data_IF_672645740889
#
_entry.id   IF_672645740889
#
_cell.length_a   1.000
_cell.length_b   1.000
_cell.length_c   1.000
_cell.angle_alpha   90.00
_cell.angle_beta   90.00
_cell.angle_gamma   90.00
#
_symmetry.space_group_name_H-M   'P 1'
#
loop_
_entity.id
_entity.type
_entity.pdbx_description
1 polymer ?
#
# COMPACT_ATOMS: atom_id res chain seq x y z
N UNK A 1 -8.15 -32.42 2.66
CA UNK A 1 -6.04 -32.20 3.00
C UNK A 1 -5.76 -32.05 1.48
N UNK A 2 -6.18 -31.94 0.52
CA UNK A 2 -5.85 -31.80 -0.85
C UNK A 2 -5.70 -30.55 -1.36
N UNK A 3 -6.52 -29.35 -1.35
CA UNK A 3 -6.45 -27.84 -1.82
C UNK A 3 -5.59 -27.31 -1.81
N UNK A 4 -4.53 -27.35 -0.76
CA UNK A 4 -4.53 -25.75 -0.01
C UNK A 4 -3.25 -26.20 -0.22
N UNK A 5 -2.17 -27.58 -0.17
CA UNK A 5 -1.42 -27.83 -0.39
C UNK A 5 -0.65 -27.43 -1.64
N UNK A 6 -1.80 -27.53 -2.69
CA UNK A 6 -1.36 -27.13 -3.92
C UNK A 6 -1.10 -25.94 -4.66
N UNK A 7 -1.82 -24.84 -3.79
CA UNK A 7 -1.71 -23.61 -4.37
C UNK A 7 -0.49 -23.11 -3.03
N UNK A 8 -0.16 -23.25 -2.48
CA UNK A 8 1.23 -23.26 -1.82
C UNK A 8 2.20 -24.21 -2.20
N UNK A 9 2.30 -25.25 -3.12
CA UNK A 9 3.44 -25.92 -3.72
C UNK A 9 3.34 -25.39 -5.07
N UNK A 10 2.71 -24.64 -5.82
CA UNK A 10 2.64 -24.16 -6.44
C UNK A 10 3.61 -22.88 -6.89
N UNK A 11 3.79 -22.47 -5.67
CA UNK A 11 4.76 -21.30 -5.55
C UNK A 11 6.06 -21.53 -5.67
N UNK A 12 6.06 -22.88 -4.85
CA UNK A 12 7.42 -23.97 -4.28
C UNK A 12 8.19 -24.65 -5.80
N UNK A 13 6.95 -24.61 -6.65
CA UNK A 13 7.45 -25.42 -7.76
C UNK A 13 8.28 -24.71 -8.98
N UNK A 14 7.80 -23.20 -9.20
CA UNK A 14 8.20 -22.46 -9.52
C UNK A 14 9.31 -22.19 -9.86
N UNK A 15 9.68 -22.04 -8.90
CA UNK A 15 11.45 -21.62 -7.88
C UNK A 15 12.54 -22.49 -8.75
N UNK A 16 11.87 -23.73 -8.92
CA UNK A 16 13.55 -24.87 -9.53
C UNK A 16 13.67 -24.61 -10.55
N UNK A 17 13.48 -23.50 -11.62
CA UNK A 17 14.08 -23.63 -12.95
C UNK A 17 14.65 -22.13 -14.02
N UNK A 18 15.59 -21.92 -13.28
CA UNK A 18 16.62 -21.36 -14.10
C UNK A 18 17.75 -20.68 -13.55
N UNK A 19 18.57 -22.00 -13.90
CA UNK A 19 20.03 -21.50 -14.24
C UNK A 19 20.17 -20.45 -15.51
N UNK A 20 20.82 -19.15 -15.10
CA UNK A 20 21.46 -18.38 -15.77
C UNK A 20 22.44 -18.12 -15.39
N UNK A 21 23.85 -19.07 -15.33
CA UNK A 21 25.06 -18.08 -14.87
C UNK A 21 25.23 -17.45 -15.77
N UNK A 22 25.22 -15.80 -15.14
CA UNK A 22 26.44 -14.72 -15.79
C UNK A 22 27.81 -14.89 -14.85
N UNK A 23 28.93 -15.41 -15.27
CA UNK A 23 29.90 -15.00 -15.27
C UNK A 23 30.59 -13.47 -15.94
N UNK A 24 30.51 -12.24 -14.44
CA UNK A 24 30.92 -11.32 -14.35
C UNK A 24 32.07 -11.42 -13.44
N UNK A 25 33.50 -11.08 -14.57
CA UNK A 25 34.81 -10.95 -13.22
C UNK A 25 34.54 -9.32 -13.87
N UNK A 26 34.71 -8.50 -12.76
CA UNK A 26 34.91 -6.99 -12.74
C UNK A 26 35.23 -6.82 -11.33
N UNK A 27 36.54 -6.71 -11.12
CA UNK A 27 37.16 -5.85 -9.76
C UNK A 27 35.83 -4.99 -9.35
N UNK A 28 36.11 -5.07 -7.57
CA UNK A 28 36.10 -4.05 -6.70
C UNK A 28 36.46 -2.60 -7.26
N UNK A 29 35.65 -2.07 -7.00
CA UNK A 29 35.59 0.05 -6.57
C UNK A 29 34.57 0.63 -6.23
N UNK A 30 34.72 0.74 -4.90
CA UNK A 30 34.03 1.84 -3.96
C UNK A 30 33.41 2.67 -4.88
N UNK A 31 31.90 2.34 -5.06
CA UNK A 31 30.75 3.28 -5.49
C UNK A 31 29.48 2.73 -5.55
N UNK A 32 28.78 4.53 -4.62
CA UNK A 32 27.73 4.34 -4.37
C UNK A 32 26.58 3.63 -5.57
N UNK A 33 25.75 3.41 -4.79
CA UNK A 33 24.03 2.89 -5.88
C UNK A 33 23.89 3.56 -6.66
N UNK A 34 24.35 4.14 -8.21
CA UNK A 34 23.98 4.61 -9.04
C UNK A 34 22.55 3.72 -9.74
N UNK A 35 22.26 2.76 -9.52
CA UNK A 35 20.85 2.28 -10.26
C UNK A 35 20.15 3.11 -10.55
N UNK A 36 19.43 3.47 -11.47
CA UNK A 36 18.08 3.86 -11.76
C UNK A 36 16.63 3.44 -10.58
N UNK A 37 16.34 4.81 -10.11
CA UNK A 37 15.32 4.15 -9.13
C UNK A 37 14.20 3.73 -9.93
N UNK A 38 13.55 2.43 -9.24
CA UNK A 38 12.05 1.86 -10.05
C UNK A 38 12.98 0.49 -11.03
N UNK A 39 14.25 0.15 -10.77
CA UNK A 39 14.47 -1.13 -11.61
C UNK A 39 13.49 -1.96 -11.44
N UNK A 40 13.39 -3.00 -12.16
CA UNK A 40 12.39 -4.16 -12.56
C UNK A 40 13.38 -5.48 -12.27
N UNK A 41 13.03 -6.36 -11.32
CA UNK A 41 14.09 -7.45 -10.93
C UNK A 41 13.12 -8.69 -10.76
N UNK A 42 13.69 -9.86 -11.44
CA UNK A 42 12.57 -11.16 -11.29
C UNK A 42 12.99 -11.51 -9.56
N UNK A 43 11.49 -11.90 -9.04
CA UNK A 43 12.35 -11.90 -7.49
C UNK A 43 12.20 -13.47 -7.20
N UNK A 44 13.25 -13.73 -6.63
CA UNK A 44 13.29 -15.45 -6.74
C UNK A 44 12.88 -15.45 -4.59
N UNK A 45 11.52 -15.84 -4.77
CA UNK A 45 10.81 -15.97 -3.37
C UNK A 45 11.19 -16.76 -2.75
N UNK A 46 11.14 -17.06 -1.46
CA UNK A 46 11.14 -17.97 -0.78
C UNK A 46 10.10 -18.40 0.72
N UNK A 47 9.56 -19.43 0.82
CA UNK A 47 8.55 -19.75 1.72
C UNK A 47 9.28 -19.35 3.19
N UNK A 48 8.96 -18.63 3.84
CA UNK A 48 9.70 -18.52 5.50
C UNK A 48 8.72 -19.25 6.40
N UNK A 49 7.58 -18.97 6.39
CA UNK A 49 6.17 -20.07 7.71
C UNK A 49 5.12 -19.84 6.89
N UNK A 50 4.70 -20.97 7.49
CA UNK A 50 2.66 -20.96 7.00
C UNK A 50 2.24 -20.58 8.55
N UNK A 51 1.47 -19.68 8.48
CA UNK A 51 0.16 -19.25 9.50
C UNK A 51 -0.56 -20.26 9.79
N UNK A 52 -1.68 -19.96 8.46
CA UNK A 52 -2.58 -20.74 8.78
C UNK A 52 -2.60 -21.54 7.21
N UNK A 53 -4.08 -22.02 6.74
CA UNK A 53 -4.60 -22.73 5.46
C UNK A 53 -4.16 -20.96 4.24
N UNK A 54 -4.70 -20.23 4.74
CA UNK A 54 -4.62 -18.86 3.77
C UNK A 54 -3.68 -18.23 3.55
N UNK A 55 -2.43 -18.16 4.85
CA UNK A 55 -1.60 -17.35 5.22
C UNK A 55 -0.05 -17.71 5.71
N UNK A 56 0.34 -17.71 4.56
CA UNK A 56 2.36 -17.36 4.31
C UNK A 56 3.44 -16.08 4.95
N UNK A 57 4.31 -16.39 5.34
CA UNK A 57 5.13 -15.06 4.91
C UNK A 57 6.58 -15.54 4.30
N UNK A 58 6.90 -14.85 3.60
CA UNK A 58 7.87 -14.77 1.96
C UNK A 58 8.94 -13.90 2.63
N UNK A 59 10.17 -14.19 1.87
CA UNK A 59 11.35 -13.59 1.55
C UNK A 59 11.54 -13.38 0.24
N UNK A 60 12.59 -12.60 -0.22
CA UNK A 60 12.95 -12.27 -1.81
C UNK A 60 14.12 -11.39 -1.41
N UNK A 61 15.36 -11.34 -2.36
CA UNK A 61 15.86 -10.67 -2.34
C UNK A 61 15.90 -9.41 -3.14
N UNK A 62 16.23 -8.30 -2.99
CA UNK A 62 16.20 -7.24 -3.93
C UNK A 62 17.18 -6.15 -3.67
N UNK A 63 18.17 -5.86 -5.12
CA UNK A 63 19.12 -5.13 -4.46
C UNK A 63 19.83 -5.44 -3.31
N UNK A 64 20.25 -4.95 -2.39
CA UNK A 64 21.01 -4.92 -1.08
C UNK A 64 20.47 -5.80 -0.17
N UNK A 65 19.07 -6.11 0.15
CA UNK A 65 18.04 -6.45 0.77
C UNK A 65 17.58 -7.55 1.14
N UNK A 66 17.07 -8.40 1.70
CA UNK A 66 16.42 -9.26 2.31
C UNK A 66 14.83 -8.57 2.24
N UNK A 67 14.12 -8.52 1.33
CA UNK A 67 12.55 -8.14 1.85
C UNK A 67 11.97 -9.41 2.23
N UNK A 68 11.00 -8.92 2.99
CA UNK A 68 10.20 -9.45 3.64
C UNK A 68 8.68 -9.31 2.84
N UNK A 69 7.66 -10.36 2.98
CA UNK A 69 5.87 -10.07 3.36
C UNK A 69 5.46 -11.47 3.74
N UNK A 70 3.67 -10.86 4.10
CA UNK A 70 3.12 -11.75 3.91
C UNK A 70 1.98 -12.04 3.43
N UNK A 71 1.73 -13.38 2.63
CA UNK A 71 -0.04 -12.76 1.84
C UNK A 71 -0.82 -13.63 2.55
N UNK A 72 -2.00 -13.15 2.11
CA UNK A 72 -3.30 -13.91 2.79
C UNK A 72 -3.93 -13.86 1.25
N UNK A 73 -4.12 -14.98 1.08
CA UNK A 73 -5.07 -16.01 0.17
C UNK A 73 -6.54 -15.98 0.43
N UNK A 74 -7.42 -15.42 0.03
CA UNK A 74 -9.36 -15.79 0.53
C UNK A 74 -8.98 -17.13 0.26
N UNK A 75 -10.24 -17.78 1.05
CA UNK A 75 -10.13 -19.40 1.57
C UNK A 75 -10.48 -20.14 0.26
N UNK A 76 -11.65 -19.55 -0.76
CA UNK A 76 -12.27 -20.75 -2.12
C UNK A 76 -11.41 -19.86 -3.08
N UNK A 77 -10.27 -18.92 -3.20
CA UNK A 77 -9.79 -18.67 -4.30
C UNK A 77 -8.90 -19.90 -5.54
N UNK A 78 -9.48 -19.42 -6.74
CA UNK A 78 -9.24 -20.77 -7.77
C UNK A 78 -8.97 -19.81 -9.22
N UNK A 79 -7.66 -20.18 -9.24
CA UNK A 79 -6.71 -19.39 -10.68
C UNK A 79 -7.10 -19.91 -11.49
N UNK A 80 -7.75 -20.45 -11.89
CA UNK A 80 -8.43 -21.13 -13.21
C UNK A 80 -9.86 -20.28 -13.50
N UNK A 81 -10.59 -19.65 -12.44
CA UNK A 81 -11.67 -19.23 -12.74
C UNK A 81 -11.91 -17.70 -11.83
N UNK A 82 -11.11 -17.15 -11.49
CA UNK A 82 -11.03 -15.99 -10.35
C UNK A 82 -10.12 -15.06 -11.09
N UNK A 83 -10.21 -13.79 -11.21
CA UNK A 83 -9.27 -13.15 -11.36
C UNK A 83 -9.31 -12.03 -10.26
N UNK A 84 -8.43 -12.19 -9.42
CA UNK A 84 -9.03 -10.92 -8.08
C UNK A 84 -7.77 -10.27 -7.80
N UNK A 85 -8.74 -9.27 -7.22
CA UNK A 85 -7.76 -7.82 -6.99
C UNK A 85 -6.88 -8.23 -5.41
N UNK A 86 -5.84 -7.32 -6.32
CA UNK A 86 -4.60 -7.55 -5.53
C UNK A 86 -4.22 -6.23 -4.25
N UNK A 87 -4.22 -5.92 -3.03
CA UNK A 87 -3.94 -4.93 -2.05
C UNK A 87 -2.80 -4.96 -1.25
N UNK A 88 -1.82 -3.88 -0.84
CA UNK A 88 -0.69 -3.68 -0.71
C UNK A 88 -1.03 -3.35 0.47
N UNK A 89 -1.05 -3.68 1.81
CA UNK A 89 -1.15 -2.76 3.06
C UNK A 89 0.12 -2.77 3.59
N UNK A 90 0.55 -0.96 4.11
CA UNK A 90 2.18 -0.57 4.42
C UNK A 90 1.78 -0.32 5.87
N UNK A 91 2.56 -0.46 6.49
CA UNK A 91 3.16 -0.23 8.10
C UNK A 91 3.36 1.03 7.71
N UNK A 92 3.69 1.89 9.30
CA UNK A 92 4.21 3.48 9.11
C UNK A 92 5.37 2.92 9.69
N UNK A 93 6.64 3.76 10.42
CA UNK A 93 7.50 4.00 11.04
C UNK A 93 7.75 3.29 11.75
N UNK A 94 8.67 2.27 12.07
CA UNK A 94 9.23 1.23 13.50
C UNK A 94 8.14 0.50 13.55
N UNK A 95 6.99 0.23 12.71
CA UNK A 95 6.25 -0.62 12.51
C UNK A 95 6.18 -1.74 11.94
N UNK A 96 5.86 -3.03 11.79
CA UNK A 96 6.14 -4.08 11.00
C UNK A 96 4.62 -4.87 10.23
N UNK A 97 5.16 -5.36 9.18
CA UNK A 97 3.80 -6.32 8.82
C UNK A 97 3.24 -6.68 9.24
N UNK A 98 3.07 -7.71 10.14
CA UNK A 98 2.43 -8.19 11.36
C UNK A 98 1.31 -7.73 12.25
N UNK A 99 2.36 -6.51 12.75
CA UNK A 99 1.76 -5.29 13.26
C UNK A 99 0.27 -5.13 12.20
N UNK A 100 0.42 -3.80 11.60
CA UNK A 100 -0.48 -3.32 10.11
C UNK A 100 -1.43 -4.36 9.92
N UNK A 101 -1.29 -5.89 9.63
CA UNK A 101 -2.05 -6.61 9.12
C UNK A 101 -2.95 -7.17 10.43
N UNK A 102 -2.69 -7.38 11.67
CA UNK A 102 -3.70 -7.08 13.07
C UNK A 102 -4.65 -6.15 13.24
N UNK A 103 -3.67 -5.15 12.88
CA UNK A 103 -4.35 -2.89 13.53
C UNK A 103 -5.21 -3.36 12.26
N UNK A 104 -5.01 -3.19 10.69
CA UNK A 104 -5.74 -3.39 9.63
C UNK A 104 -7.29 -4.18 9.65
N UNK A 105 -6.96 -5.60 9.70
CA UNK A 105 -8.06 -6.44 9.91
C UNK A 105 -8.21 -6.48 8.44
N UNK A 106 -7.63 -6.66 7.71
CA UNK A 106 -7.84 -6.24 6.03
C UNK A 106 -8.04 -8.20 5.88
N UNK A 107 -7.46 -9.18 6.86
CA UNK A 107 -7.82 -10.96 6.21
C UNK A 107 -9.24 -10.80 5.96
N UNK A 108 -9.74 -10.56 7.42
CA UNK A 108 -11.19 -10.59 7.40
C UNK A 108 -11.97 -10.00 6.15
N UNK A 109 -11.80 -9.13 5.55
CA UNK A 109 -12.54 -8.64 4.46
C UNK A 109 -12.23 -9.03 3.33
N UNK A 110 -11.04 -9.47 2.80
CA UNK A 110 -10.09 -10.22 1.67
C UNK A 110 -11.50 -11.55 2.12
N UNK A 111 -11.56 -12.46 3.00
CA UNK A 111 -12.38 -13.69 3.15
C UNK A 111 -13.39 -13.35 2.45
N UNK A 112 -14.64 -12.25 3.04
CA UNK A 112 -15.66 -11.97 2.77
C UNK A 112 -15.70 -11.39 1.21
N UNK A 113 -14.79 -10.57 0.90
CA UNK A 113 -14.83 -10.31 -0.38
C UNK A 113 -14.20 -10.32 -1.39
N UNK A 114 -13.44 -11.50 -1.45
CA UNK A 114 -12.39 -12.22 -2.64
C UNK A 114 -11.01 -11.33 -3.02
N UNK A 115 -10.59 -11.11 -2.22
CA UNK A 115 -8.93 -10.39 -2.96
C UNK A 115 -7.60 -10.80 -2.18
N UNK A 116 -6.24 -10.76 -2.77
CA UNK A 116 -5.11 -10.95 -2.35
C UNK A 116 -4.37 -9.65 -1.41
N UNK A 117 -4.47 -10.21 -0.21
CA UNK A 117 -3.73 -8.83 0.87
C UNK A 117 -2.33 -9.01 0.90
N UNK A 118 -1.24 -8.47 0.54
CA UNK A 118 0.11 -8.34 0.56
C UNK A 118 0.19 -7.55 2.22
N UNK A 119 1.36 -7.65 3.00
CA UNK A 119 1.33 -6.80 4.26
C UNK A 119 3.12 -7.47 3.96
N UNK A 120 3.22 -5.85 3.58
CA UNK A 120 4.99 -5.89 3.04
C UNK A 120 5.96 -5.13 4.21
N UNK A 121 6.87 -5.64 4.18
CA UNK A 121 7.77 -5.50 5.40
C UNK A 121 8.87 -3.88 5.01
N UNK A 122 9.09 -3.13 5.60
CA UNK A 122 9.61 -2.16 5.08
C UNK A 122 11.17 -2.58 5.47
N UNK A 123 12.08 -1.81 4.81
CA UNK A 123 13.66 -1.77 5.32
C UNK A 123 13.86 -1.35 7.10
N UNK A 124 15.38 -1.22 7.43
CA UNK A 124 15.25 -0.65 8.81
C UNK A 124 16.63 0.34 8.13
N UNK A 125 16.39 1.66 8.51
CA UNK A 125 17.00 2.34 8.44
C UNK A 125 18.69 2.69 9.90
N UNK A 126 19.55 3.09 9.78
CA UNK A 126 20.38 3.41 10.34
C UNK A 126 20.30 3.14 12.39
N UNK A 127 18.99 3.43 12.32
CA UNK A 127 18.85 3.43 13.59
C UNK A 127 18.13 2.15 14.48
N UNK A 128 18.17 1.43 13.35
CA UNK A 128 17.42 -0.02 13.37
C UNK A 128 15.82 -0.20 12.91
N UNK A 129 15.19 1.26 13.25
CA UNK A 129 13.86 1.56 12.67
C UNK A 129 13.24 1.10 11.37
N UNK A 130 11.75 0.66 11.35
CA UNK A 130 11.58 -0.11 10.36
C UNK A 130 10.63 1.03 9.54
N UNK A 131 10.45 1.03 8.07
CA UNK A 131 9.94 2.32 7.29
C UNK A 131 10.17 2.29 6.11
N UNK A 132 9.79 3.47 5.11
CA UNK A 132 10.24 3.59 3.70
C UNK A 132 10.48 4.60 3.17
N UNK A 133 11.09 4.18 1.86
CA UNK A 133 11.72 5.32 1.08
C UNK A 133 10.19 6.07 0.48
N UNK A 134 9.81 7.30 1.03
CA UNK A 134 8.73 7.21 0.95
C UNK A 134 8.31 9.06 0.53
N UNK A 135 9.37 9.59 0.63
CA UNK A 135 9.98 10.78 0.33
C UNK A 135 9.40 12.01 1.08
N UNK A 136 8.94 11.80 2.30
CA UNK A 136 8.67 12.51 3.37
C UNK A 136 9.83 12.61 4.16
N UNK A 137 10.92 11.96 4.38
CA UNK A 137 11.97 12.08 5.28
C UNK A 137 12.96 11.40 5.19
N UNK A 138 14.12 11.65 5.29
CA UNK A 138 15.80 11.27 4.71
C UNK A 138 16.32 10.24 5.41
N UNK A 139 15.27 9.19 5.93
CA UNK A 139 16.01 8.08 6.39
C UNK A 139 16.39 6.83 5.54
N UNK A 140 15.49 6.68 4.69
CA UNK A 140 15.23 5.46 3.71
C UNK A 140 16.04 5.95 2.06
N UNK A 141 16.70 7.51 2.20
CA UNK A 141 16.38 7.57 0.61
C UNK A 141 17.41 6.63 -0.50
N UNK A 142 18.24 6.01 0.46
CA UNK A 142 19.04 4.88 -0.64
C UNK A 142 18.48 3.65 -1.10
N UNK A 143 17.01 3.32 -0.81
CA UNK A 143 16.06 2.22 -0.61
C UNK A 143 15.68 2.23 -2.22
N UNK A 144 15.28 1.54 -2.85
CA UNK A 144 14.53 1.73 -4.22
C UNK A 144 13.05 0.90 -3.47
N UNK A 145 12.26 1.14 -2.77
CA UNK A 145 10.99 0.86 -2.52
C UNK A 145 10.02 0.50 -4.19
N UNK A 146 10.30 1.62 -4.84
CA UNK A 146 9.12 1.55 -5.94
C UNK A 146 9.73 0.51 -6.81
N UNK A 147 10.88 0.21 -6.99
CA UNK A 147 11.50 -0.89 -7.89
C UNK A 147 11.45 -2.40 -6.84
N UNK A 148 11.10 -2.22 -5.70
CA UNK A 148 10.49 -3.92 -5.00
C UNK A 148 9.28 -4.09 -5.32
N UNK A 149 8.50 -2.75 -5.41
CA UNK A 149 7.09 -2.88 -5.20
C UNK A 149 6.61 -2.87 -7.00
N UNK A 150 7.45 -2.78 -7.98
CA UNK A 150 7.28 -2.80 -9.65
C UNK A 150 7.20 -4.42 -9.50
N UNK A 151 8.36 -5.02 -9.05
CA UNK A 151 9.03 -6.31 -9.07
C UNK A 151 8.20 -7.43 -8.34
N UNK A 152 7.53 -6.92 -7.05
CA UNK A 152 6.44 -7.58 -6.37
C UNK A 152 5.27 -7.37 -7.10
N UNK A 153 4.73 -6.70 -7.99
CA UNK A 153 3.25 -6.72 -8.86
C UNK A 153 3.46 -7.92 -10.30
N UNK A 154 5.01 -7.50 -10.83
CA UNK A 154 5.74 -8.85 -11.69
C UNK A 154 5.47 -9.81 -10.83
N UNK A 155 5.44 -10.46 -10.12
CA UNK A 155 5.98 -11.53 -9.32
C UNK A 155 4.64 -12.23 -9.22
N UNK A 156 3.73 -11.60 -8.23
CA UNK A 156 2.07 -11.94 -7.91
C UNK A 156 1.28 -11.97 -9.10
N UNK A 157 1.40 -11.19 -10.87
CA UNK A 157 0.75 -11.50 -11.73
C UNK A 157 1.44 -12.68 -12.32
N UNK A 158 2.62 -13.32 -12.40
CA UNK A 158 2.77 -14.47 -12.62
C UNK A 158 2.66 -15.72 -11.77
N UNK A 159 2.23 -15.38 -10.44
CA UNK A 159 1.79 -16.92 -9.42
C UNK A 159 0.45 -16.77 -9.20
N UNK A 160 -0.62 -15.63 -9.07
CA UNK A 160 -1.77 -15.63 -9.20
C UNK A 160 -2.00 -14.81 -10.52
N UNK A 161 -3.80 -15.49 -10.51
CA UNK A 161 -4.91 -14.84 -11.72
C UNK A 161 -5.28 -13.32 -10.75
N UNK A 162 -4.20 -12.73 -11.40
CA UNK A 162 -4.23 -11.15 -10.66
C UNK A 162 -5.18 -9.88 -11.48
N UNK A 163 -6.60 -9.83 -11.27
CA UNK A 163 -7.13 -8.43 -12.06
C UNK A 163 -6.47 -7.14 -11.71
N UNK A 164 -5.24 -6.67 -13.20
CA UNK A 164 -4.80 -5.88 -13.55
C UNK A 164 -5.19 -4.48 -13.40
N UNK A 165 -6.10 -4.27 -13.39
CA UNK A 165 -6.94 -2.97 -13.56
C UNK A 165 -7.34 -2.83 -11.67
N UNK A 166 -7.09 -4.08 -10.72
CA UNK A 166 -7.43 -3.94 -9.49
C UNK A 166 -6.31 -4.43 -8.83
N UNK A 167 -5.26 -3.58 -8.70
CA UNK A 167 -3.56 -2.86 -8.22
C UNK A 167 -3.96 -2.11 -7.39
N UNK A 168 -3.96 -2.18 -5.84
CA UNK A 168 -4.13 -1.18 -4.61
C UNK A 168 -2.68 -0.93 -3.72
N UNK A 169 -2.91 -0.37 -3.22
CA UNK A 169 -1.93 0.17 -2.08
C UNK A 169 -2.48 0.90 -0.78
N UNK A 170 -2.39 0.48 0.49
CA UNK A 170 -3.11 1.36 1.77
C UNK A 170 -2.05 1.24 2.45
N UNK A 171 -1.96 2.06 3.75
CA UNK A 171 -0.65 2.15 4.47
C UNK A 171 -1.31 3.55 5.52
N UNK A 172 -0.64 3.10 6.58
CA UNK A 172 -1.00 3.74 7.68
C UNK A 172 0.44 4.69 7.92
N UNK A 173 0.81 6.18 8.40
CA UNK A 173 1.54 6.63 8.29
C UNK A 173 2.56 6.71 7.44
N UNK A 174 3.63 6.70 7.64
CA UNK A 174 4.84 6.43 6.47
C UNK A 174 4.55 5.20 5.58
N UNK A 175 3.79 4.29 5.73
CA UNK A 175 3.09 3.39 4.61
C UNK A 175 2.01 4.41 3.97
N UNK A 176 1.16 5.30 4.53
CA UNK A 176 0.42 6.40 3.77
C UNK A 176 1.15 7.13 2.85
N UNK A 177 2.10 7.55 3.19
CA UNK A 177 3.28 8.50 2.51
C UNK A 177 3.53 7.17 0.91
N UNK A 178 3.97 6.06 1.44
CA UNK A 178 4.48 5.18 0.60
C UNK A 178 3.37 4.85 -0.55
N UNK A 179 2.19 4.86 0.25
CA UNK A 179 1.01 4.54 -1.28
C UNK A 179 0.99 5.11 -1.90
N UNK A 180 0.78 7.11 -1.30
CA UNK A 180 1.17 8.14 -2.06
C UNK A 180 2.32 8.27 -3.08
N UNK A 181 2.92 7.39 -2.95
CA UNK A 181 4.68 7.59 -3.65
C UNK A 181 4.38 6.36 -4.75
N UNK A 182 3.64 5.52 -4.49
CA UNK A 182 3.52 4.66 -5.21
C UNK A 182 2.21 5.03 -6.45
N UNK A 183 1.70 5.94 -5.96
CA UNK A 183 0.32 6.35 -6.75
C UNK A 183 1.59 7.13 -7.83
N UNK A 184 1.96 7.76 -7.49
CA UNK A 184 3.09 8.33 -8.46
C UNK A 184 4.03 8.28 -9.07
N UNK A 185 4.39 6.92 -8.87
CA UNK A 185 5.82 6.59 -9.60
C UNK A 185 5.41 5.22 -9.91
N UNK A 186 4.49 4.10 -10.02
CA UNK A 186 3.65 2.92 -9.99
C UNK A 186 2.69 2.67 -11.06
N UNK A 187 2.56 2.57 -12.60
CA UNK A 187 1.22 2.47 -13.32
C UNK A 187 0.59 1.61 -12.72
N UNK A 188 1.10 0.24 -12.84
CA UNK A 188 -0.10 -0.64 -12.32
C UNK A 188 -0.60 -0.61 -10.78
N UNK A 189 -0.30 1.00 -9.81
CA UNK A 189 -1.25 0.84 -8.66
C UNK A 189 -2.53 1.57 -9.17
N UNK A 190 -3.70 1.41 -9.34
CA UNK A 190 -4.67 2.15 -9.41
C UNK A 190 -5.51 3.12 -8.99
N UNK A 191 -5.83 2.57 -7.91
CA UNK A 191 -6.03 3.28 -6.58
C UNK A 191 -5.25 3.61 -5.46
N UNK A 192 -5.04 4.39 -4.04
CA UNK A 192 -4.66 4.13 -3.10
C UNK A 192 -5.31 4.35 -1.97
N UNK A 193 -5.49 4.48 -0.47
CA UNK A 193 -6.28 4.57 0.27
C UNK A 193 -4.78 4.68 1.70
N UNK A 194 -4.97 6.13 1.69
CA UNK A 194 -3.61 6.93 3.07
C UNK A 194 -4.41 6.76 4.84
N UNK A 195 -3.93 6.43 5.67
CA UNK A 195 -4.43 6.93 6.81
C UNK A 195 -3.60 7.72 7.26
N UNK A 196 -3.58 8.63 8.06
CA UNK A 196 -2.75 9.53 8.75
C UNK A 196 -1.79 9.97 8.34
N UNK A 197 -1.15 9.32 6.48
CA UNK A 197 -0.15 9.70 5.76
C UNK A 197 -0.61 10.90 5.28
N UNK A 198 0.34 11.58 4.75
CA UNK A 198 0.18 12.39 3.50
C UNK A 198 1.32 12.40 2.27
N UNK A 199 1.24 13.65 1.68
CA UNK A 199 2.38 13.50 0.03
C UNK A 199 3.40 14.15 0.80
N UNK A 200 4.99 13.56 0.70
CA UNK A 200 5.97 13.83 1.12
C UNK A 200 6.27 14.86 -0.04
N UNK A 201 7.31 16.24 0.49
CA UNK A 201 7.73 16.62 -0.34
C UNK A 201 8.98 16.51 -0.93
N UNK A 202 9.70 15.65 -0.37
CA UNK A 202 11.19 15.38 -0.79
C UNK A 202 11.49 14.46 -2.24
N UNK A 203 10.35 14.33 -3.07
CA UNK A 203 10.27 13.82 -3.72
C UNK A 203 9.11 14.26 -4.90
N UNK A 204 9.41 14.76 -6.25
CA UNK A 204 8.26 15.13 -6.61
C UNK A 204 7.20 14.16 -7.73
N UNK A 205 6.01 14.71 -7.34
CA UNK A 205 4.96 13.35 -7.59
C UNK A 205 4.48 13.51 -9.37
N UNK A 206 4.83 12.85 -10.04
CA UNK A 206 4.66 13.17 -11.70
C UNK A 206 4.37 12.10 -12.36
N UNK A 207 2.80 11.92 -11.67
CA UNK A 207 2.04 10.70 -12.32
C UNK A 207 2.07 10.45 -13.46
N UNK A 208 1.79 9.02 -14.24
CA UNK A 208 1.46 9.28 -15.94
C UNK A 208 0.48 8.84 -16.06
N UNK A 209 -0.42 7.63 -14.63
CA UNK A 209 -2.05 7.50 -14.91
C UNK A 209 -3.00 8.29 -13.92
N UNK A 210 -4.22 8.44 -14.35
CA UNK A 210 -5.41 8.93 -12.99
C UNK A 210 -5.07 8.16 -12.17
N UNK A 211 -5.67 8.23 -11.07
CA UNK A 211 -5.72 7.10 -9.74
C UNK A 211 -6.85 7.93 -8.66
N UNK A 212 -7.18 6.71 -8.34
CA UNK A 212 -8.50 7.55 -7.36
C UNK A 212 -7.60 7.65 -6.42
N UNK A 213 -8.08 8.20 -5.13
CA UNK A 213 -7.56 8.55 -3.52
C UNK A 213 -8.28 8.43 -2.53
N UNK A 214 -8.10 7.75 -1.46
CA UNK A 214 -8.98 7.61 -0.25
C UNK A 214 -8.05 8.33 0.60
N UNK A 215 -8.45 9.25 1.05
CA UNK A 215 -7.35 9.54 2.71
C UNK A 215 -8.18 9.88 3.90
N UNK A 216 -7.80 9.45 4.95
CA UNK A 216 -8.39 9.71 6.23
C UNK A 216 -7.46 10.38 7.49
N UNK A 217 -7.85 11.45 8.03
CA UNK A 217 -6.85 12.12 8.57
C UNK A 217 -7.23 12.56 9.71
N UNK A 218 -7.12 12.56 10.78
CA UNK A 218 -7.58 13.19 12.32
C UNK A 218 -6.71 14.96 12.40
N UNK A 219 -7.88 15.58 12.63
CA UNK A 219 -7.47 16.98 12.64
C UNK A 219 -6.77 17.12 14.25
N UNK A 220 -6.65 16.66 14.49
CA UNK A 220 -5.42 16.43 15.98
C UNK A 220 -4.47 15.49 16.00
N UNK A 221 -3.78 15.65 14.71
CA UNK A 221 -2.72 14.18 14.46
C UNK A 221 -1.57 15.67 15.04
N UNK A 222 -0.87 14.67 16.06
CA UNK A 222 0.64 15.76 16.42
C UNK A 222 1.61 15.18 15.96
N UNK A 223 1.93 13.66 15.22
CA UNK A 223 2.54 12.99 14.38
C UNK A 223 2.91 13.38 13.05
N UNK A 224 1.81 13.25 12.16
CA UNK A 224 1.62 13.83 10.70
C UNK A 224 0.60 14.68 10.73
N UNK A 225 0.92 16.24 11.30
CA UNK A 225 -0.41 17.18 10.89
C UNK A 225 -1.36 17.53 9.93
N UNK A 226 -2.33 17.16 10.19
CA UNK A 226 -3.49 17.38 9.38
C UNK A 226 -3.38 18.45 8.82
N UNK A 227 -3.01 19.71 8.68
CA UNK A 227 -1.84 21.40 7.96
C UNK A 227 -1.15 21.01 7.24
N UNK A 228 -0.13 20.18 7.58
CA UNK A 228 1.24 20.26 6.72
C UNK A 228 2.10 20.64 7.05
N UNK A 229 3.20 20.56 6.63
CA UNK A 229 4.35 21.58 6.89
C UNK A 229 5.71 21.00 6.05
N UNK A 230 6.78 21.89 6.05
CA UNK A 230 7.35 21.59 5.31
C UNK A 230 8.25 20.70 4.30
N UNK A 231 7.96 19.36 5.34
CA UNK A 231 8.29 17.67 4.22
C UNK A 231 7.14 17.14 4.07
N UNK A 232 6.09 17.48 4.08
CA UNK A 232 4.76 17.18 3.79
C UNK A 232 3.53 18.12 3.71
N UNK A 233 2.61 17.33 2.20
CA UNK A 233 1.41 18.03 2.04
C UNK A 233 0.71 18.38 3.19
N UNK A 234 -0.57 19.23 3.38
CA UNK A 234 -1.60 19.03 3.79
C UNK A 234 -2.45 18.28 3.45
N UNK A 235 -3.53 17.37 4.12
CA UNK A 235 -4.46 16.96 3.88
C UNK A 235 -5.31 17.13 2.61
N UNK A 236 -5.66 18.31 3.05
CA UNK A 236 -5.97 18.86 1.86
C UNK A 236 -5.25 19.61 0.63
N UNK A 237 -4.21 19.94 1.09
CA UNK A 237 -3.26 20.20 -0.22
C UNK A 237 -3.29 18.62 -1.25
N UNK A 238 -2.97 17.98 -0.50
CA UNK A 238 -2.75 16.33 -1.03
C UNK A 238 -4.42 16.02 -1.94
N UNK A 239 -5.44 16.48 -1.36
CA UNK A 239 -6.73 15.98 -2.25
C UNK A 239 -6.81 17.04 -3.31
N UNK A 240 -6.50 18.26 -3.04
CA UNK A 240 -6.20 19.52 -3.70
C UNK A 240 -5.39 19.34 -5.60
N UNK A 241 -4.66 18.14 -5.34
CA UNK A 241 -3.14 17.82 -6.16
C UNK A 241 -3.98 16.98 -6.93
N UNK A 242 -4.17 15.92 -6.30
CA UNK A 242 -5.51 15.18 -7.31
C UNK A 242 -6.58 14.83 -7.74
N UNK A 243 -7.29 15.96 -7.28
CA UNK A 243 -8.64 16.40 -7.77
C UNK A 243 -8.03 17.28 -8.98
N UNK A 244 -6.96 18.23 -8.31
CA UNK A 244 -6.46 18.62 -10.17
C UNK A 244 -5.85 17.91 -11.15
N UNK A 245 -4.95 16.80 -10.89
CA UNK A 245 -4.20 16.19 -11.73
C UNK A 245 -5.54 15.00 -12.55
N UNK A 246 -6.27 14.65 -11.86
CA UNK A 246 -7.64 13.61 -12.42
C UNK A 246 -8.65 14.39 -13.11
N UNK A 247 -8.57 16.37 -13.62
CA UNK A 247 -9.14 16.88 -13.83
C UNK A 247 -10.95 17.00 -13.45
N UNK A 248 -10.82 17.10 -12.15
CA UNK A 248 -12.17 16.56 -11.33
C UNK A 248 -13.18 17.68 -11.44
N UNK A 249 -14.16 17.45 -11.94
CA UNK A 249 -15.25 18.70 -12.42
C UNK A 249 -16.31 19.05 -11.44
N UNK A 250 -16.64 18.22 -10.39
CA UNK A 250 -17.23 18.76 -9.35
C UNK A 250 -16.63 17.98 -7.99
N UNK A 251 -17.21 18.70 -6.68
CA UNK A 251 -17.01 18.49 -5.32
C UNK A 251 -18.26 18.84 -4.68
N UNK A 252 -18.02 18.06 -3.42
CA UNK A 252 -19.54 17.87 -2.55
C UNK A 252 -18.43 17.46 -1.09
N UNK A 253 -18.76 18.20 -0.33
CA UNK A 253 -18.69 17.86 1.26
C UNK A 253 -19.97 17.63 1.72
N UNK A 254 -20.15 16.64 2.72
CA UNK A 254 -21.12 16.01 3.67
C UNK A 254 -20.11 15.91 4.54
N UNK A 255 -21.14 15.84 5.87
CA UNK A 255 -21.06 15.47 7.25
C UNK A 255 -21.33 14.13 7.70
N UNK A 256 -20.64 13.32 8.12
CA UNK A 256 -21.35 11.98 8.54
C UNK A 256 -21.93 11.68 9.70
N UNK A 257 -23.07 10.58 10.15
CA UNK A 257 -23.33 10.94 11.42
C UNK A 257 -22.30 10.51 12.86
N UNK A 258 -22.59 11.35 13.72
CA UNK A 258 -21.83 10.87 14.77
C UNK A 258 -22.47 9.94 15.14
N UNK A 259 -21.56 8.35 15.00
CA UNK A 259 -22.16 6.69 15.73
C UNK A 259 -21.50 6.90 17.16
N UNK A 260 -20.44 7.25 17.69
CA UNK A 260 -19.97 7.12 18.83
C UNK A 260 -20.76 7.79 20.13
N UNK A 261 -21.10 8.95 19.51
CA UNK A 261 -21.73 9.86 20.32
C UNK A 261 -20.90 10.72 21.16
N UNK A 262 -20.06 11.07 21.01
CA UNK A 262 -19.16 12.16 21.64
C UNK A 262 -18.91 13.68 20.85
N UNK A 263 -19.92 14.15 19.81
CA UNK A 263 -20.27 15.44 19.78
C UNK A 263 -19.26 16.05 18.69
N UNK A 264 -18.13 15.12 18.09
CA UNK A 264 -17.35 15.86 17.23
C UNK A 264 -17.90 15.19 15.78
N UNK A 265 -17.26 15.56 14.62
CA UNK A 265 -17.57 15.46 13.54
C UNK A 265 -16.98 14.24 12.50
N UNK A 266 -16.88 13.79 11.64
CA UNK A 266 -16.38 13.24 10.57
C UNK A 266 -16.68 13.89 8.79
N UNK A 267 -15.80 15.02 8.23
CA UNK A 267 -16.44 15.08 7.24
C UNK A 267 -16.05 14.73 5.87
N UNK A 268 -16.54 13.98 5.47
CA UNK A 268 -16.21 13.39 3.72
C UNK A 268 -16.20 14.68 2.85
N UNK A 269 -15.16 14.98 2.23
CA UNK A 269 -15.16 15.58 0.87
C UNK A 269 -14.78 14.83 -0.09
N UNK A 270 -15.49 14.78 -0.87
CA UNK A 270 -15.34 13.85 -2.37
C UNK A 270 -15.24 14.84 -3.41
N UNK A 271 -13.74 14.79 -4.48
CA UNK A 271 -14.65 15.32 -5.86
C UNK A 271 -14.61 14.24 -6.95
N UNK A 272 -15.60 14.48 -7.91
CA UNK A 272 -16.10 12.91 -8.76
C UNK A 272 -16.43 14.47 -9.84
N UNK A 273 -16.51 12.85 -10.89
CA UNK A 273 -16.52 13.75 -12.52
C UNK A 273 -14.97 13.85 -12.89
N UNK A 274 -14.38 13.18 -12.83
CA UNK A 274 -12.66 13.25 -12.98
C UNK A 274 -12.64 12.28 -14.46
N UNK A 275 -11.80 12.74 -14.51
CA UNK A 275 -10.85 11.92 -16.06
C UNK A 275 -10.63 10.48 -15.66
N UNK A 276 -11.17 9.62 -17.02
CA UNK A 276 -10.83 8.14 -16.38
C UNK A 276 -11.86 7.82 -15.05
N UNK A 277 -13.20 8.02 -15.12
CA UNK A 277 -13.98 7.94 -13.83
C UNK A 277 -13.73 8.05 -12.41
N UNK A 278 -12.07 8.06 -11.85
CA UNK A 278 -11.58 8.86 -11.14
C UNK A 278 -12.39 9.18 -10.17
N UNK A 279 -12.18 9.39 -8.37
CA UNK A 279 -12.24 9.90 -7.55
C UNK A 279 -11.76 10.48 -6.50
N UNK A 280 -11.67 11.46 -5.91
CA UNK A 280 -10.82 11.54 -4.77
C UNK A 280 -11.49 12.24 -3.63
N UNK A 281 -11.52 11.47 -2.36
CA UNK A 281 -11.97 11.19 -1.03
C UNK A 281 -11.03 12.09 -0.25
N UNK A 282 -11.90 12.50 0.64
CA UNK A 282 -10.85 12.88 1.90
C UNK A 282 -11.94 13.12 3.13
N UNK A 283 -11.25 12.41 4.40
CA UNK A 283 -11.95 12.31 5.29
C UNK A 283 -11.34 12.66 6.50
N UNK A 284 -11.88 13.96 7.67
CA UNK A 284 -11.44 14.56 7.74
C UNK A 284 -12.33 14.43 9.48
N UNK A 285 -11.22 14.12 10.54
CA UNK A 285 -11.96 13.65 11.70
C UNK A 285 -11.78 14.46 12.52
N UNK A 286 -12.51 15.60 13.21
CA UNK A 286 -12.58 16.09 14.61
C UNK A 286 -11.99 15.48 15.28
N UNK A 287 -11.10 15.92 16.47
CA UNK A 287 -10.73 15.52 17.47
C UNK A 287 -9.93 14.01 17.60
N UNK A 288 -9.39 14.11 16.08
CA UNK A 288 -8.76 12.46 16.07
C UNK A 288 -7.56 12.63 16.20
N UNK A 289 -6.39 11.77 16.17
CA UNK A 289 -5.10 11.92 16.43
C UNK A 289 -4.32 10.73 14.99
N UNK A 290 -3.13 10.28 15.88
CA UNK A 290 -2.66 9.37 14.75
C UNK A 290 -3.28 7.90 14.90
N UNK A 291 -3.95 7.65 14.36
CA UNK A 291 -4.33 6.27 14.41
C UNK A 291 -4.79 5.62 13.10
N UNK A 292 -5.16 3.99 12.88
CA UNK A 292 -5.89 3.55 12.54
C UNK A 292 -7.25 3.27 12.76
N UNK A 293 -8.32 4.12 12.35
CA UNK A 293 -9.47 4.48 12.29
C UNK A 293 -10.63 3.21 12.55
N UNK A 294 -11.44 2.60 13.48
CA UNK A 294 -12.00 1.44 13.28
C UNK A 294 -13.29 2.01 14.34
N UNK A 295 -14.44 1.76 13.74
CA UNK A 295 -15.85 1.89 14.79
C UNK A 295 -15.40 0.69 16.05
N UNK A 296 -14.63 -0.54 15.94
CA UNK A 296 -14.66 -1.24 17.13
C UNK A 296 -13.48 -0.76 18.16
N UNK A 297 -13.08 0.71 17.92
CA UNK A 297 -12.16 1.35 19.01
C UNK A 297 -12.61 2.44 19.29
N UNK A 298 -13.94 2.87 18.57
CA UNK A 298 -14.90 4.02 19.15
C UNK A 298 -15.02 5.20 18.12
N UNK A 299 -14.32 4.78 17.21
CA UNK A 299 -14.19 6.48 16.08
C UNK A 299 -15.52 5.91 15.18
N UNK A 300 -16.16 6.93 14.49
CA UNK A 300 -17.42 6.85 13.82
C UNK A 300 -17.04 5.90 12.54
N UNK A 301 -15.84 5.85 12.32
CA UNK A 301 -15.64 4.88 10.67
C UNK A 301 -15.13 3.98 10.76
N UNK A 302 -14.98 2.73 9.97
CA UNK A 302 -14.08 2.10 9.82
C UNK A 302 -13.35 1.89 8.22
N UNK A 303 -11.73 2.64 8.28
CA UNK A 303 -11.10 3.37 7.73
C UNK A 303 -10.99 1.74 6.35
N UNK A 304 -10.90 0.33 7.00
CA UNK A 304 -10.31 -0.75 6.34
C UNK A 304 -11.77 -0.93 5.19
N UNK A 305 -12.89 -1.40 6.18
CA UNK A 305 -14.08 -1.10 5.52
C UNK A 305 -14.39 -0.24 4.15
N UNK A 306 -14.03 1.28 4.52
CA UNK A 306 -14.15 2.28 3.44
C UNK A 306 -13.17 1.93 2.20
N UNK A 307 -12.06 1.65 2.51
CA UNK A 307 -11.03 1.84 1.95
C UNK A 307 -11.40 0.30 0.95
N UNK A 308 -11.56 -0.22 1.29
CA UNK A 308 -12.08 -1.55 0.86
C UNK A 308 -12.95 -1.21 -0.47
N UNK A 309 -14.34 -1.04 0.17
CA UNK A 309 -15.57 -0.07 -0.32
C UNK A 309 -15.13 0.55 -1.76
N UNK A 310 -14.04 1.71 -1.42
CA UNK A 310 -14.14 2.57 -2.63
C UNK A 310 -13.01 1.70 -3.70
N UNK A 311 -12.44 0.60 -2.87
CA UNK A 311 -11.41 0.40 -4.06
C UNK A 311 -12.21 -1.14 -5.21
N UNK A 312 -13.40 -1.80 -4.57
CA UNK A 312 -14.22 -1.99 -4.98
C UNK A 312 -14.65 -1.51 -6.46
N UNK A 313 -15.34 -0.35 -6.00
CA UNK A 313 -15.69 0.56 -7.11
C UNK A 313 -15.03 0.89 -7.82
N UNK A 314 -13.53 0.60 -7.70
CA UNK A 314 -13.20 1.29 -9.04
C UNK A 314 -12.84 0.19 -10.49
N UNK A 315 -13.19 0.75 -11.50
CA UNK A 315 -13.03 0.14 -12.41
C UNK A 315 -11.69 0.32 -13.55
#
# INVERSE_FOLDING_TARGET
>A
MNKIYKILILVILFSCNSKNILTDTGEDSGGGFTGEVGYIQDLNVELISVYDSQTASFSAPFGNFVRNFIVHVPPDYNSENQSLPLVFVLHGYTSQAPIIRQYSGFDQISNEENFIVVYVQGTTDIYGNTGWNAGSFGAFTTVDDVGFFRSLIKYFKTVYNINEKKIFSTGMSMGGFMSYRLACEVDDINSIGSVTGSMGRYTPCQPQTKKSIIHFHGEEDTIVPYNGGDWLYSANEAHEFWKNYNECGNQVSITLPDLNGDGQYTKKLTSYNCEDSKIVELYSLEGEGHTWYSKNWGHDVSSSELIWKFFEDQQ
#
